data_IF_071429688626
#
_entry.id   IF_071429688626
#
_cell.length_a   1.000
_cell.length_b   1.000
_cell.length_c   1.000
_cell.angle_alpha   90.00
_cell.angle_beta   90.00
_cell.angle_gamma   90.00
#
_symmetry.space_group_name_H-M   'P 1'
#
loop_
_entity.id
_entity.type
_entity.pdbx_description
1 polymer ?
#
# COMPACT_ATOMS: atom_id res chain seq x y z
N UNK A 1 -5.84 -15.50 67.73
CA UNK A 1 -5.14 -14.10 67.47
C UNK A 1 -4.43 -14.22 66.00
N UNK A 2 -5.14 -14.32 65.21
CA UNK A 2 -5.64 -13.58 64.31
C UNK A 2 -4.64 -13.24 63.15
N UNK A 3 -5.05 -13.06 61.75
CA UNK A 3 -5.94 -13.13 61.24
C UNK A 3 -5.99 -13.90 59.21
N UNK A 4 -6.82 -14.19 59.13
CA UNK A 4 -7.14 -14.36 57.17
C UNK A 4 -7.50 -13.23 56.76
N UNK A 5 -6.64 -13.22 55.84
CA UNK A 5 -7.44 -12.47 54.22
C UNK A 5 -6.40 -12.33 52.98
N UNK A 6 -6.45 -13.11 52.22
CA UNK A 6 -7.02 -12.99 50.59
C UNK A 6 -6.85 -11.47 50.17
N UNK A 7 -5.72 -11.92 49.16
CA UNK A 7 -5.55 -11.35 48.11
C UNK A 7 -6.29 -12.07 46.82
N UNK A 8 -7.14 -11.58 46.45
CA UNK A 8 -8.14 -12.31 45.27
C UNK A 8 -6.86 -11.90 43.76
N UNK A 9 -7.20 -12.72 43.22
CA UNK A 9 -7.47 -12.28 41.75
C UNK A 9 -7.96 -10.76 40.62
N UNK A 10 -6.80 -10.74 40.28
CA UNK A 10 -7.14 -9.59 39.09
C UNK A 10 -7.37 -10.36 37.80
N UNK A 11 -7.92 -10.48 37.43
CA UNK A 11 -8.52 -11.16 36.19
C UNK A 11 -9.45 -10.38 35.70
N UNK A 12 -8.95 -9.85 34.52
CA UNK A 12 -9.92 -9.16 33.74
C UNK A 12 -10.87 -8.12 33.92
N UNK A 13 -10.79 -7.04 34.05
CA UNK A 13 -11.14 -5.74 33.39
C UNK A 13 -11.71 -4.96 32.32
N UNK A 14 -10.84 -5.42 31.71
CA UNK A 14 -10.74 -5.33 29.83
C UNK A 14 -12.03 -5.71 29.07
N UNK A 15 -12.11 -7.11 29.33
CA UNK A 15 -13.33 -7.70 28.17
C UNK A 15 -14.59 -7.39 28.65
N UNK A 16 -14.61 -7.24 29.69
CA UNK A 16 -16.29 -7.33 30.05
C UNK A 16 -17.29 -6.00 29.32
N UNK A 17 -16.68 -4.72 29.77
CA UNK A 17 -16.79 -3.31 29.63
C UNK A 17 -17.74 -3.30 28.00
N UNK A 18 -17.50 -3.99 27.07
CA UNK A 18 -18.14 -3.89 25.61
C UNK A 18 -18.88 -4.89 25.09
N UNK A 19 -19.11 -6.15 25.82
CA UNK A 19 -20.14 -7.17 25.29
C UNK A 19 -20.99 -6.46 25.86
N UNK A 20 -20.86 -5.38 27.18
CA UNK A 20 -22.38 -4.84 27.36
C UNK A 20 -23.06 -3.92 26.62
N UNK A 21 -22.33 -3.59 25.38
CA UNK A 21 -22.48 -2.61 24.42
C UNK A 21 -23.40 -3.32 23.44
N UNK A 22 -22.83 -4.22 23.18
CA UNK A 22 -23.72 -5.42 21.83
C UNK A 22 -24.94 -5.13 22.01
N UNK A 23 -26.24 -5.61 23.20
CA UNK A 23 -27.35 -5.36 22.75
C UNK A 23 -27.43 -3.97 22.30
N UNK A 24 -27.26 -2.49 22.96
CA UNK A 24 -27.66 -1.40 22.19
C UNK A 24 -27.30 -1.22 20.76
N UNK A 25 -26.35 -2.01 20.29
CA UNK A 25 -25.85 -2.03 19.28
C UNK A 25 -26.88 -2.84 18.25
N UNK A 26 -26.84 -3.91 18.75
CA UNK A 26 -28.76 -4.38 18.19
C UNK A 26 -29.64 -3.52 17.97
N UNK A 27 -29.75 -2.90 19.05
CA UNK A 27 -31.37 -2.15 19.14
C UNK A 27 -30.86 -1.16 18.02
N UNK A 28 -30.12 -0.27 17.81
CA UNK A 28 -29.82 0.31 17.23
C UNK A 28 -29.81 0.24 15.55
N UNK A 29 -29.33 -1.12 15.10
CA UNK A 29 -29.35 -1.41 14.00
C UNK A 29 -30.48 -2.07 13.26
N UNK A 30 -31.79 -2.50 14.38
CA UNK A 30 -32.99 -2.57 13.99
C UNK A 30 -33.63 -1.25 13.96
N UNK A 31 -33.55 -0.10 14.77
CA UNK A 31 -33.91 1.01 14.04
C UNK A 31 -33.77 1.54 13.15
N UNK A 32 -32.66 1.30 12.71
CA UNK A 32 -32.09 1.19 10.97
C UNK A 32 -33.08 0.49 10.26
N UNK A 33 -33.22 -0.64 10.55
CA UNK A 33 -33.63 -1.51 9.40
C UNK A 33 -35.39 -1.24 9.26
N UNK A 34 -36.19 -1.12 10.52
CA UNK A 34 -37.40 -0.03 10.86
C UNK A 34 -37.85 0.82 9.83
N UNK A 35 -36.64 1.51 9.78
CA UNK A 35 -36.51 2.98 9.69
C UNK A 35 -36.45 2.98 7.94
N UNK A 36 -35.77 1.87 7.45
CA UNK A 36 -35.68 1.99 6.02
C UNK A 36 -37.06 1.33 5.35
N UNK A 37 -37.30 0.37 6.29
CA UNK A 37 -38.97 -0.41 5.55
C UNK A 37 -39.75 0.67 5.67
N UNK A 38 -40.07 1.28 6.77
CA UNK A 38 -40.98 2.84 7.09
C UNK A 38 -40.66 3.93 6.14
N UNK A 39 -39.74 3.92 5.43
CA UNK A 39 -39.79 5.19 4.53
C UNK A 39 -40.83 5.80 3.60
N UNK A 40 -41.13 6.65 3.90
CA UNK A 40 -41.94 7.32 2.67
C UNK A 40 -40.65 8.06 1.59
N UNK A 41 -39.39 8.06 1.70
CA UNK A 41 -38.63 8.83 0.88
C UNK A 41 -38.56 8.17 -0.30
N UNK A 42 -37.83 8.79 -1.53
CA UNK A 42 -37.37 7.50 -2.93
C UNK A 42 -36.32 6.61 -2.16
N UNK A 43 -36.55 5.27 -2.88
CA UNK A 43 -35.73 4.34 -2.34
C UNK A 43 -34.41 4.36 -2.65
N UNK A 44 -33.83 5.39 -3.65
CA UNK A 44 -32.38 5.41 -3.67
C UNK A 44 -31.97 6.40 -2.21
N UNK A 45 -32.84 7.53 -2.41
CA UNK A 45 -32.68 8.68 -0.79
C UNK A 45 -32.07 7.46 0.70
N UNK A 46 -33.64 6.80 0.87
CA UNK A 46 -33.85 5.81 1.91
C UNK A 46 -32.62 5.13 1.97
N UNK A 47 -31.86 4.80 1.46
CA UNK A 47 -30.72 3.74 0.79
C UNK A 47 -29.61 4.09 1.07
N UNK A 48 -29.06 5.36 0.64
CA UNK A 48 -28.12 6.08 1.01
C UNK A 48 -28.37 6.82 2.73
N UNK A 49 -29.17 7.23 3.43
CA UNK A 49 -29.69 7.24 4.50
C UNK A 49 -29.06 6.66 5.74
N UNK A 50 -29.95 5.02 5.10
CA UNK A 50 -29.24 3.82 5.80
C UNK A 50 -27.53 3.26 5.82
N UNK A 51 -27.42 3.62 4.64
CA UNK A 51 -25.37 3.46 4.59
C UNK A 51 -24.87 4.58 5.24
N UNK A 52 -25.36 5.81 5.22
CA UNK A 52 -24.82 6.79 6.10
C UNK A 52 -24.72 6.36 7.24
N UNK A 53 -26.01 6.06 7.85
CA UNK A 53 -26.55 5.73 9.51
C UNK A 53 -25.81 4.56 9.65
N UNK A 54 -25.46 3.48 9.31
CA UNK A 54 -24.72 1.92 9.55
C UNK A 54 -23.43 2.57 9.28
N UNK A 55 -22.65 3.18 8.83
CA UNK A 55 -21.74 3.32 8.75
C UNK A 55 -20.83 4.61 10.26
N UNK A 56 -22.39 5.37 10.40
CA UNK A 56 -21.93 6.46 11.45
C UNK A 56 -21.67 5.43 12.53
N UNK A 57 -22.93 4.38 12.67
CA UNK A 57 -23.24 3.46 14.17
C UNK A 57 -21.66 2.78 14.20
N UNK A 58 -21.15 2.10 13.25
CA UNK A 58 -19.95 1.33 12.96
C UNK A 58 -18.95 2.22 13.57
N UNK A 59 -18.40 3.59 13.07
CA UNK A 59 -17.61 3.77 13.21
C UNK A 59 -17.66 4.35 15.15
N UNK A 60 -18.88 4.64 15.59
CA UNK A 60 -18.90 5.14 16.96
C UNK A 60 -18.85 3.92 17.80
N UNK A 61 -19.00 2.81 17.28
CA UNK A 61 -19.19 1.58 18.24
C UNK A 61 -17.57 1.21 18.26
N UNK A 62 -16.45 1.42 16.72
CA UNK A 62 -15.42 0.91 16.59
C UNK A 62 -14.06 1.56 17.18
N UNK A 63 -14.67 3.10 17.54
CA UNK A 63 -13.99 3.60 18.16
C UNK A 63 -13.36 3.40 19.68
N UNK A 64 -14.80 3.03 20.21
CA UNK A 64 -14.84 2.60 21.85
C UNK A 64 -13.59 1.19 21.77
N UNK A 65 -13.15 1.08 20.67
CA UNK A 65 -12.38 -0.10 20.77
C UNK A 65 -10.89 0.11 20.06
N UNK A 66 -10.41 1.54 19.47
CA UNK A 66 -8.83 1.45 19.05
C UNK A 66 -7.94 1.16 20.40
N UNK A 67 -8.56 1.75 21.21
CA UNK A 67 -7.40 1.93 22.27
C UNK A 67 -7.71 0.32 23.36
N UNK A 68 -8.20 -0.48 22.88
CA UNK A 68 -8.26 -2.01 23.80
C UNK A 68 -7.51 -2.70 23.07
N UNK A 69 -6.83 -4.02 24.06
CA UNK A 69 -6.12 -4.57 23.70
C UNK A 69 -6.75 -6.05 23.38
N UNK A 70 -8.26 -5.67 23.60
CA UNK A 70 -9.31 -6.75 23.42
C UNK A 70 -9.48 -6.68 21.92
N UNK A 71 -9.52 -7.37 20.85
CA UNK A 71 -10.44 -7.60 19.63
C UNK A 71 -11.54 -7.87 19.22
N UNK A 72 -12.09 -8.82 20.60
CA UNK A 72 -13.61 -9.52 20.37
C UNK A 72 -14.55 -8.96 20.44
N UNK A 73 -14.85 -7.57 20.91
CA UNK A 73 -16.39 -6.73 21.23
C UNK A 73 -16.33 -6.42 19.45
N UNK A 74 -14.79 -6.27 19.04
CA UNK A 74 -14.81 -5.59 17.58
C UNK A 74 -15.47 -6.38 16.62
N UNK A 75 -15.24 -7.83 16.53
CA UNK A 75 -15.37 -8.88 15.59
C UNK A 75 -16.97 -8.94 15.91
N UNK A 76 -17.43 -8.93 17.25
CA UNK A 76 -18.66 -8.74 17.64
C UNK A 76 -19.68 -7.63 16.72
N UNK A 77 -18.88 -6.57 16.97
CA UNK A 77 -19.34 -5.21 16.68
C UNK A 77 -19.57 -5.51 14.64
N UNK A 78 -18.72 -6.19 13.81
CA UNK A 78 -18.91 -6.37 12.68
C UNK A 78 -19.84 -7.51 12.48
N UNK A 79 -19.84 -8.82 13.08
CA UNK A 79 -20.97 -9.80 13.04
C UNK A 79 -22.21 -9.45 13.14
N UNK A 80 -22.72 -8.38 14.00
CA UNK A 80 -23.95 -7.88 13.91
C UNK A 80 -24.45 -6.99 12.92
N UNK A 81 -22.92 -5.61 12.73
CA UNK A 81 -23.57 -5.30 11.40
C UNK A 81 -23.79 -5.84 10.32
N UNK A 82 -23.20 -7.51 9.82
CA UNK A 82 -23.41 -8.15 8.60
C UNK A 82 -25.07 -8.72 9.02
N UNK A 83 -25.05 -9.18 9.95
CA UNK A 83 -26.66 -9.21 10.57
C UNK A 83 -27.32 -8.53 10.23
N UNK A 84 -27.39 -6.94 10.52
CA UNK A 84 -28.13 -6.24 10.32
C UNK A 84 -28.41 -6.41 8.76
N UNK A 85 -27.70 -5.54 7.93
CA UNK A 85 -27.13 -6.06 6.97
C UNK A 85 -27.88 -6.78 6.11
N UNK A 86 -27.74 -7.99 6.06
CA UNK A 86 -28.37 -9.06 5.67
C UNK A 86 -30.34 -9.21 5.76
N UNK A 87 -30.62 -8.37 7.20
CA UNK A 87 -32.06 -8.18 7.22
C UNK A 87 -32.74 -6.73 6.29
N UNK A 88 -31.85 -6.03 6.30
CA UNK A 88 -32.14 -4.82 5.31
C UNK A 88 -32.04 -5.13 3.86
N UNK A 89 -30.72 -5.97 3.41
CA UNK A 89 -30.80 -5.83 1.73
C UNK A 89 -32.15 -6.01 1.06
N UNK A 90 -33.27 -6.86 1.32
CA UNK A 90 -34.32 -6.78 0.91
C UNK A 90 -34.70 -5.41 0.12
N UNK A 91 -35.23 -4.61 1.31
CA UNK A 91 -35.13 -3.10 1.44
C UNK A 91 -34.31 -1.78 0.76
N UNK A 92 -33.14 -2.88 0.31
CA UNK A 92 -32.42 -1.89 -0.21
C UNK A 92 -32.13 -1.87 -1.64
N UNK A 93 -32.76 -0.73 -2.36
CA UNK A 93 -32.22 -0.65 -3.69
C UNK A 93 -30.72 -0.94 -4.68
N UNK A 94 -30.76 -1.99 -5.14
CA UNK A 94 -29.10 -1.70 -6.22
C UNK A 94 -29.01 -0.84 -7.19
N UNK A 95 -30.02 0.08 -6.96
CA UNK A 95 -29.14 1.27 -8.15
C UNK A 95 -28.64 2.22 -7.12
N UNK A 96 -28.28 2.18 -5.66
CA UNK A 96 -27.71 2.96 -5.00
C UNK A 96 -25.98 2.59 -4.58
N UNK A 97 -25.00 2.88 -5.55
CA UNK A 97 -24.04 2.44 -5.32
C UNK A 97 -23.77 2.56 -3.59
N UNK A 98 -23.53 3.22 -2.77
CA UNK A 98 -23.72 2.89 -1.60
C UNK A 98 -23.67 1.96 -0.64
N UNK A 99 -25.08 1.16 -1.16
CA UNK A 99 -25.24 -0.36 -0.94
C UNK A 99 -23.91 -1.07 -1.06
N UNK A 100 -23.31 -1.47 -1.95
CA UNK A 100 -22.53 -1.97 -2.67
C UNK A 100 -21.36 -1.81 -1.47
N UNK A 101 -21.25 -0.66 -1.73
CA UNK A 101 -19.53 0.04 -1.06
C UNK A 101 -19.41 -0.03 0.46
N UNK A 102 -20.70 0.05 0.78
CA UNK A 102 -20.64 -0.10 3.10
C UNK A 102 -20.01 -1.48 3.18
N UNK A 103 -21.05 -2.28 2.43
CA UNK A 103 -20.80 -3.82 2.59
C UNK A 103 -19.47 -4.14 2.19
N UNK A 104 -19.34 -3.93 0.69
CA UNK A 104 -17.19 -4.11 0.55
C UNK A 104 -16.57 -3.69 1.92
N UNK A 105 -16.47 -1.90 2.17
CA UNK A 105 -15.67 -1.43 3.27
C UNK A 105 -15.76 -2.68 4.72
N UNK A 106 -17.31 -2.66 5.20
CA UNK A 106 -17.56 -3.93 6.10
C UNK A 106 -16.33 -4.88 6.23
N UNK A 107 -16.66 -5.69 4.97
CA UNK A 107 -15.70 -6.67 4.63
C UNK A 107 -14.63 -6.48 4.35
N UNK A 108 -13.83 -6.00 4.28
CA UNK A 108 -12.29 -5.03 4.29
C UNK A 108 -11.54 -5.79 5.63
N UNK A 109 -12.66 -4.17 6.36
CA UNK A 109 -12.80 -4.36 7.93
C UNK A 109 -12.34 -5.42 8.86
N UNK A 110 -13.22 -6.31 8.50
CA UNK A 110 -13.50 -7.75 9.19
C UNK A 110 -11.96 -8.37 8.70
N UNK A 111 -12.02 -8.31 7.60
CA UNK A 111 -10.73 -9.01 6.64
C UNK A 111 -9.48 -8.45 7.84
N UNK A 112 -9.88 -7.53 7.64
CA UNK A 112 -8.19 -6.71 8.43
C UNK A 112 -8.33 -7.46 10.12
N UNK A 113 -9.04 -7.16 10.82
CA UNK A 113 -9.25 -7.83 11.97
C UNK A 113 -8.92 -8.81 12.13
N UNK A 114 -9.58 -10.30 11.45
CA UNK A 114 -9.14 -11.31 11.63
C UNK A 114 -7.44 -11.74 11.21
N UNK A 115 -6.75 -10.56 9.88
CA UNK A 115 -5.50 -11.03 10.34
C UNK A 115 -5.07 -10.56 10.91
N UNK A 116 -5.14 -9.17 11.91
CA UNK A 116 -4.78 -8.48 12.86
C UNK A 116 -4.79 -9.03 14.72
N UNK A 117 -5.24 -10.58 14.38
CA UNK A 117 -5.84 -11.06 16.07
C UNK A 117 -4.68 -11.52 16.52
N UNK A 118 -4.03 -10.90 17.63
CA UNK A 118 -2.54 -11.13 18.33
C UNK A 118 -2.95 -12.55 18.85
N UNK A 119 -3.88 -13.32 19.24
CA UNK A 119 -4.40 -14.45 19.59
C UNK A 119 -5.01 -15.48 18.68
N UNK A 120 -5.11 -16.67 18.06
CA UNK A 120 -5.94 -16.87 17.41
C UNK A 120 -7.29 -17.50 17.94
N UNK A 121 -8.40 -17.14 17.26
CA UNK A 121 -9.51 -17.59 17.90
C UNK A 121 -9.86 -19.17 18.28
N UNK A 122 -10.47 -19.34 18.91
CA UNK A 122 -10.83 -21.11 20.05
C UNK A 122 -11.50 -21.28 18.25
N UNK A 123 -11.32 -23.06 18.58
CA UNK A 123 -11.71 -23.73 17.34
C UNK A 123 -13.05 -23.49 16.97
N UNK A 124 -13.81 -23.44 18.50
CA UNK A 124 -15.27 -23.51 18.10
C UNK A 124 -16.04 -21.71 18.05
N UNK A 125 -15.56 -20.87 18.16
CA UNK A 125 -15.63 -19.64 18.16
C UNK A 125 -14.99 -19.31 16.40
N UNK A 126 -14.15 -20.10 15.77
CA UNK A 126 -13.95 -19.97 14.20
C UNK A 126 -14.63 -20.58 13.54
N UNK A 127 -15.25 -21.93 14.39
CA UNK A 127 -16.51 -22.49 13.74
C UNK A 127 -17.84 -21.78 13.89
N UNK A 128 -18.05 -21.17 14.43
CA UNK A 128 -19.40 -20.33 14.61
C UNK A 128 -19.23 -19.12 13.66
N UNK A 129 -17.87 -18.26 13.43
CA UNK A 129 -17.95 -17.49 12.38
C UNK A 129 -17.84 -18.01 10.68
N UNK A 130 -16.78 -19.24 10.66
CA UNK A 130 -17.22 -19.99 9.03
C UNK A 130 -19.11 -20.24 8.83
N UNK A 131 -19.50 -20.80 9.86
CA UNK A 131 -21.27 -21.11 9.93
C UNK A 131 -21.43 -19.88 9.62
N UNK A 132 -21.39 -18.82 10.22
CA UNK A 132 -22.18 -17.26 10.17
C UNK A 132 -21.24 -16.57 8.88
N UNK A 133 -20.51 -16.52 8.60
CA UNK A 133 -20.49 -16.23 6.62
C UNK A 133 -20.62 -16.83 5.89
N UNK A 134 -20.58 -18.21 5.83
CA UNK A 134 -21.40 -19.14 5.01
C UNK A 134 -22.69 -19.19 4.43
N UNK A 135 -23.36 -18.76 5.69
CA UNK A 135 -24.97 -18.29 5.24
C UNK A 135 -25.19 -16.77 4.69
N UNK A 136 -24.34 -15.54 5.14
CA UNK A 136 -24.25 -14.49 5.08
C UNK A 136 -24.06 -14.56 3.50
N UNK A 137 -22.73 -14.95 3.20
CA UNK A 137 -22.64 -14.78 1.93
C UNK A 137 -23.67 -15.77 0.85
N UNK A 138 -24.54 -17.03 1.58
CA UNK A 138 -25.25 -17.30 0.48
C UNK A 138 -26.54 -16.84 0.50
N UNK A 139 -27.00 -15.65 1.50
CA UNK A 139 -28.17 -14.47 1.66
C UNK A 139 -28.10 -13.58 0.73
N UNK A 140 -26.89 -13.10 0.87
CA UNK A 140 -26.16 -11.57 0.30
C UNK A 140 -26.10 -11.96 -1.43
N UNK A 141 -25.97 -13.02 -1.99
CA UNK A 141 -25.94 -13.52 -3.59
C UNK A 141 -27.05 -13.62 -4.05
N UNK A 142 -27.74 -14.75 -3.44
CA UNK A 142 -29.57 -14.43 -3.65
C UNK A 142 -29.93 -12.65 -3.92
N UNK A 143 -29.21 -11.97 -3.56
CA UNK A 143 -29.29 -10.58 -3.89
C UNK A 143 -28.52 -9.48 -4.26
N UNK A 144 -27.53 -10.69 -5.57
CA UNK A 144 -27.13 -10.06 -6.26
C UNK A 144 -25.62 -9.59 -5.90
N UNK A 145 -25.54 -9.22 -4.61
CA UNK A 145 -24.34 -9.01 -3.59
C UNK A 145 -23.22 -9.92 -2.87
N UNK A 146 -22.33 -9.46 -4.16
CA UNK A 146 -20.58 -10.11 -3.30
C UNK A 146 -19.71 -10.26 -2.50
N UNK A 147 -20.02 -8.56 -1.92
CA UNK A 147 -18.72 -8.18 -1.61
C UNK A 147 -18.45 -8.84 -0.59
N UNK A 148 -19.15 -9.72 -0.14
CA UNK A 148 -18.74 -10.57 1.03
C UNK A 148 -17.69 -11.57 1.18
N UNK A 149 -17.19 -11.93 -0.12
CA UNK A 149 -16.95 -13.03 -1.26
C UNK A 149 -15.28 -12.81 -0.12
N UNK A 150 -14.53 -11.89 0.19
CA UNK A 150 -13.05 -12.21 0.64
C UNK A 150 -13.36 -12.89 2.39
N UNK A 151 -14.48 -12.87 3.02
CA UNK A 151 -14.50 -13.02 4.00
C UNK A 151 -15.10 -14.98 3.86
N UNK A 152 -16.04 -14.98 2.67
CA UNK A 152 -16.03 -16.19 2.38
C UNK A 152 -15.03 -17.14 1.97
N UNK A 153 -13.57 -16.57 1.21
CA UNK A 153 -12.24 -17.13 1.21
C UNK A 153 -11.59 -17.62 2.07
N UNK A 154 -11.83 -16.41 3.71
CA UNK A 154 -11.58 -16.52 4.72
C UNK A 154 -11.52 -17.82 5.48
N UNK A 155 -12.92 -17.77 5.41
CA UNK A 155 -13.82 -19.07 6.17
C UNK A 155 -13.55 -20.40 5.70
N UNK A 156 -12.73 -20.76 4.57
CA UNK A 156 -12.95 -21.82 3.95
C UNK A 156 -11.69 -22.61 4.87
N UNK A 157 -11.09 -22.00 5.64
CA UNK A 157 -9.84 -22.32 6.61
C UNK A 157 -10.31 -22.92 7.83
N UNK A 158 -9.48 -23.23 8.83
CA UNK A 158 -9.52 -22.99 9.93
C UNK A 158 -8.57 -22.00 11.01
N UNK A 159 -8.41 -21.00 10.01
CA UNK A 159 -7.90 -19.83 10.56
C UNK A 159 -7.07 -18.88 9.78
N UNK A 160 -6.90 -17.43 9.98
CA UNK A 160 -6.76 -16.26 8.98
C UNK A 160 -5.11 -17.15 8.38
N UNK A 161 -4.84 -18.01 9.21
CA UNK A 161 -3.24 -17.75 8.06
C UNK A 161 -2.55 -19.82 8.74
N UNK A 162 -3.67 -20.45 8.35
CA UNK A 162 -3.45 -21.81 8.90
C UNK A 162 -3.56 -22.39 7.06
N UNK A 163 -4.13 -22.23 5.93
CA UNK A 163 -4.06 -22.80 4.69
C UNK A 163 -2.62 -23.50 5.01
N UNK A 164 -2.33 -24.64 4.20
CA UNK A 164 -1.07 -25.31 4.60
C UNK A 164 -0.03 -24.85 3.20
N UNK A 165 -0.40 -24.29 2.05
CA UNK A 165 0.17 -23.88 0.92
C UNK A 165 0.54 -22.27 1.30
N UNK A 166 -0.49 -21.44 1.85
CA UNK A 166 0.23 -20.61 2.58
C UNK A 166 1.53 -20.78 4.39
N UNK A 167 1.06 -21.26 4.42
CA UNK A 167 2.25 -22.23 5.42
C UNK A 167 3.69 -22.21 4.66
N UNK A 168 3.19 -22.58 3.84
CA UNK A 168 4.63 -23.45 3.31
C UNK A 168 5.45 -22.15 2.60
N UNK A 169 4.47 -21.45 2.01
CA UNK A 169 5.20 -20.28 1.25
C UNK A 169 6.08 -19.01 2.53
N UNK A 170 5.26 -18.94 3.66
CA UNK A 170 5.53 -18.41 4.86
C UNK A 170 6.82 -19.02 5.11
N UNK A 171 6.64 -20.06 5.25
CA UNK A 171 8.31 -20.78 5.54
C UNK A 171 9.16 -21.33 4.45
N UNK A 172 9.08 -21.27 3.63
CA UNK A 172 10.23 -21.11 2.13
C UNK A 172 10.39 -22.26 2.14
N UNK A 173 9.60 -23.55 2.24
CA UNK A 173 9.99 -24.86 2.49
C UNK A 173 9.44 -24.75 0.64
N UNK A 174 9.80 -26.08 -0.30
CA UNK A 174 9.58 -26.92 -1.39
C UNK A 174 8.47 -26.41 -1.37
N UNK A 175 7.75 -25.92 -2.52
CA UNK A 175 5.96 -25.72 -3.06
C UNK A 175 6.00 -26.76 -4.14
N UNK A 176 4.73 -27.06 -4.69
CA UNK A 176 4.29 -27.64 -5.62
C UNK A 176 3.39 -26.21 -6.71
N UNK A 177 4.13 -25.68 -7.76
CA UNK A 177 3.91 -24.70 -8.25
C UNK A 177 2.85 -24.66 -8.77
N UNK A 178 1.62 -25.54 -8.87
CA UNK A 178 0.45 -25.42 -9.08
C UNK A 178 -0.74 -25.60 -8.13
N UNK A 179 -0.42 -25.94 -7.24
CA UNK A 179 -0.91 -26.03 -6.21
C UNK A 179 -0.64 -24.19 -4.84
N UNK A 180 0.55 -23.58 -5.49
CA UNK A 180 0.39 -22.19 -4.88
C UNK A 180 -0.10 -21.78 -6.27
N UNK A 181 -0.08 -21.67 -7.38
CA UNK A 181 -0.83 -20.84 -8.44
C UNK A 181 -2.41 -21.24 -7.85
N UNK A 182 -2.79 -22.06 -8.08
CA UNK A 182 -4.40 -22.30 -7.79
C UNK A 182 -4.50 -21.69 -6.03
N UNK A 183 -3.91 -21.75 -5.24
CA UNK A 183 -3.82 -20.45 -4.22
C UNK A 183 -4.14 -19.09 -4.15
N UNK A 184 -3.03 -18.38 -5.06
CA UNK A 184 -2.99 -17.34 -5.32
C UNK A 184 -4.28 -17.04 -5.79
N UNK A 185 -4.21 -17.50 -7.42
CA UNK A 185 -6.24 -17.21 -7.92
C UNK A 185 -7.36 -17.44 -6.69
N UNK A 186 -7.40 -18.52 -5.87
CA UNK A 186 -8.35 -18.63 -4.87
C UNK A 186 -8.42 -17.20 -4.08
N UNK A 187 -7.22 -17.35 -3.67
CA UNK A 187 -7.44 -15.81 -2.50
C UNK A 187 -7.27 -14.78 -3.13
N UNK A 188 -7.11 -15.00 -4.23
CA UNK A 188 -7.50 -13.30 -5.06
C UNK A 188 -6.34 -12.34 -4.19
N UNK A 189 -6.36 -10.71 -5.04
CA UNK A 189 -5.01 -10.32 -5.33
C UNK A 189 -5.65 -8.83 -3.42
N UNK A 190 -6.54 -8.99 -3.45
CA UNK A 190 -7.04 -8.02 -2.10
C UNK A 190 -6.36 -8.53 -0.98
N UNK A 191 -7.15 -10.17 -0.82
CA UNK A 191 -6.64 -11.02 0.11
C UNK A 191 -5.01 -10.94 0.36
N UNK A 192 -4.29 -10.95 -0.55
CA UNK A 192 -3.16 -11.19 -0.24
C UNK A 192 -1.82 -9.91 -0.07
N UNK A 193 -2.56 -8.65 -1.18
CA UNK A 193 -1.79 -7.59 -0.31
C UNK A 193 -2.63 -7.58 0.64
N UNK A 194 -3.45 -7.72 1.61
CA UNK A 194 -3.88 -7.21 2.97
C UNK A 194 -2.85 -8.28 3.90
N UNK A 195 -2.68 -9.56 3.37
CA UNK A 195 -1.92 -10.37 4.06
C UNK A 195 -0.18 -9.83 3.69
N UNK A 196 0.34 -9.60 2.99
CA UNK A 196 1.59 -8.97 2.98
C UNK A 196 1.79 -7.52 3.67
N UNK A 197 0.36 -6.26 3.54
CA UNK A 197 0.74 -5.52 4.51
C UNK A 197 0.70 -5.79 5.85
N UNK A 198 -0.06 -6.99 6.20
CA UNK A 198 -0.02 -7.00 7.37
C UNK A 198 1.38 -7.90 7.99
N UNK A 199 2.45 -8.44 7.71
CA UNK A 199 3.08 -8.91 7.29
C UNK A 199 4.53 -8.05 7.75
N UNK A 200 4.38 -7.09 6.34
CA UNK A 200 5.09 -5.57 6.84
C UNK A 200 5.25 -5.12 8.34
N UNK A 201 3.99 -4.95 8.47
CA UNK A 201 3.31 -3.83 9.35
C UNK A 201 3.87 -4.87 10.82
N UNK A 202 3.81 -6.44 11.04
CA UNK A 202 4.62 -6.75 11.98
C UNK A 202 5.88 -7.13 11.75
N UNK A 203 6.54 -6.78 11.02
CA UNK A 203 8.15 -6.81 10.96
C UNK A 203 8.91 -8.15 10.35
N UNK A 204 7.31 -8.96 10.06
CA UNK A 204 7.92 -10.20 9.09
C UNK A 204 8.22 -10.03 8.00
N UNK A 205 9.35 -9.68 7.30
CA UNK A 205 9.56 -8.89 5.72
C UNK A 205 10.05 -10.08 5.39
N UNK A 206 10.95 -10.83 5.56
CA UNK A 206 10.93 -12.48 4.81
C UNK A 206 10.11 -12.98 4.27
N UNK A 207 8.97 -13.18 5.01
CA UNK A 207 7.89 -13.99 4.75
C UNK A 207 7.06 -13.01 3.98
N UNK A 208 6.82 -11.52 4.06
CA UNK A 208 6.43 -10.58 3.10
C UNK A 208 6.90 -10.83 2.01
N UNK A 209 8.75 -10.93 2.00
CA UNK A 209 9.08 -10.92 0.75
C UNK A 209 8.59 -12.17 -0.10
N UNK A 210 9.00 -13.03 0.59
CA UNK A 210 8.52 -14.15 0.01
C UNK A 210 6.81 -13.99 -0.73
N UNK A 211 5.95 -14.08 -0.27
CA UNK A 211 4.73 -14.02 -0.55
C UNK A 211 4.45 -13.00 -1.94
N UNK A 212 4.75 -11.41 -1.91
CA UNK A 212 4.71 -10.36 -2.48
C UNK A 212 5.63 -10.65 -4.04
N UNK A 213 6.70 -11.74 -3.79
CA UNK A 213 7.70 -12.04 -4.80
C UNK A 213 6.11 -13.14 -5.81
N UNK A 214 5.78 -14.33 -5.04
CA UNK A 214 5.18 -14.99 -5.77
C UNK A 214 3.59 -14.25 -6.69
N UNK A 215 3.55 -13.29 -5.50
CA UNK A 215 2.08 -12.91 -6.53
C UNK A 215 2.23 -12.00 -7.42
N UNK A 216 3.48 -11.25 -7.67
CA UNK A 216 4.11 -10.75 -8.54
C UNK A 216 4.70 -11.11 -9.57
N UNK A 217 4.94 -12.73 -9.73
CA UNK A 217 5.11 -13.47 -10.76
C UNK A 217 4.06 -14.00 -11.45
N UNK A 218 2.87 -14.20 -10.47
CA UNK A 218 1.82 -14.90 -11.12
C UNK A 218 0.94 -13.88 -12.06
N UNK A 219 0.57 -15.16 -13.28
CA UNK A 219 0.18 -14.43 -14.63
C UNK A 219 -0.71 -13.48 -14.53
N UNK A 220 -2.32 -13.95 -13.90
CA UNK A 220 -3.28 -12.99 -13.97
C UNK A 220 -3.32 -12.44 -12.39
N UNK A 221 -2.72 -12.42 -11.91
CA UNK A 221 -2.76 -11.76 -10.06
C UNK A 221 -1.47 -10.34 -10.16
N UNK A 222 -0.58 -10.86 -10.62
CA UNK A 222 0.63 -9.52 -10.53
C UNK A 222 0.47 -8.46 -11.41
N UNK A 223 -0.55 -8.84 -12.48
CA UNK A 223 -1.44 -7.57 -13.19
C UNK A 223 -2.24 -6.48 -12.14
N UNK A 224 -3.51 -7.61 -11.19
CA UNK A 224 -4.32 -6.79 -10.31
C UNK A 224 -3.89 -5.86 -9.38
N UNK A 225 -3.05 -5.75 -8.99
CA UNK A 225 -2.02 -4.96 -8.08
C UNK A 225 -1.33 -4.87 -7.69
N UNK A 226 -0.63 -3.71 -7.14
CA UNK A 226 0.86 -3.11 -6.95
C UNK A 226 2.05 -4.48 -6.47
N UNK A 227 1.63 -5.83 -6.62
CA UNK A 227 2.48 -6.92 -6.12
C UNK A 227 3.88 -6.53 -6.38
N UNK A 228 4.20 -5.97 -7.81
CA UNK A 228 6.06 -6.17 -7.86
C UNK A 228 6.49 -4.18 -7.33
N UNK A 229 5.37 -3.47 -6.85
CA UNK A 229 5.76 -2.69 -5.86
C UNK A 229 6.03 -3.05 -4.57
N UNK A 230 5.18 -3.54 -4.25
CA UNK A 230 5.10 -3.97 -2.88
C UNK A 230 6.57 -4.88 -2.82
N UNK A 231 6.81 -6.14 -3.53
CA UNK A 231 7.90 -6.73 -3.15
C UNK A 231 9.25 -5.72 -3.24
N UNK A 232 9.63 -5.23 -4.26
CA UNK A 232 10.28 -4.14 -4.02
C UNK A 232 10.77 -3.35 -2.98
N UNK A 233 9.32 -2.53 -2.32
CA UNK A 233 9.76 -2.27 -1.45
C UNK A 233 10.06 -3.05 0.32
N UNK A 234 9.86 -4.33 -0.13
CA UNK A 234 10.05 -5.62 1.14
C UNK A 234 11.94 -5.45 0.77
N UNK A 235 12.00 -5.74 -0.54
CA UNK A 235 13.58 -5.66 -0.92
C UNK A 235 14.33 -4.44 -0.42
N UNK A 236 14.02 -3.17 -0.65
CA UNK A 236 14.25 -2.38 -0.21
C UNK A 236 14.74 -1.98 1.61
N UNK A 237 13.64 -2.95 2.09
CA UNK A 237 13.79 -2.74 3.81
C UNK A 237 14.77 -3.92 4.55
N UNK A 238 15.30 -5.33 3.64
CA UNK A 238 15.16 -6.49 3.74
C UNK A 238 16.43 -7.01 3.17
N UNK A 239 17.17 -6.49 2.54
CA UNK A 239 18.22 -7.19 1.89
C UNK A 239 19.39 -6.43 1.52
N UNK A 240 20.64 -6.66 1.17
CA UNK A 240 21.65 -5.97 0.56
C UNK A 240 21.19 -5.98 -1.38
N UNK A 241 21.72 -4.67 -1.33
CA UNK A 241 21.38 -3.79 -2.47
C UNK A 241 21.17 -4.71 -4.25
N UNK A 242 22.34 -5.74 -3.81
CA UNK A 242 22.29 -6.42 -5.13
C UNK A 242 21.03 -7.15 -5.57
N UNK A 243 20.45 -7.70 -4.96
CA UNK A 243 19.58 -8.41 -5.52
C UNK A 243 17.99 -7.48 -5.52
N UNK A 244 18.14 -6.62 -4.80
CA UNK A 244 17.59 -5.29 -5.51
C UNK A 244 17.40 -4.68 -6.81
N UNK A 245 18.93 -4.57 -6.94
CA UNK A 245 19.58 -4.07 -8.36
C UNK A 245 19.10 -5.46 -9.67
N UNK A 246 19.08 -7.03 -9.58
CA UNK A 246 18.75 -7.41 -10.14
C UNK A 246 17.01 -7.76 -10.84
N UNK A 247 16.49 -7.56 -9.62
CA UNK A 247 15.23 -7.80 -9.54
C UNK A 247 14.44 -6.23 -10.33
N UNK A 248 15.09 -4.92 -10.22
CA UNK A 248 14.63 -4.06 -11.35
C UNK A 248 15.66 -3.68 -12.50
N UNK A 249 16.30 -4.75 -12.81
CA UNK A 249 17.20 -4.72 -14.24
C UNK A 249 16.53 -4.65 -15.50
N UNK A 250 15.05 -5.58 -14.98
CA UNK A 250 14.53 -5.69 -16.50
C UNK A 250 12.90 -4.96 -16.39
N UNK A 251 12.83 -4.16 -15.66
CA UNK A 251 12.06 -2.96 -15.30
C UNK A 251 11.52 -1.68 -15.97
N UNK A 252 10.95 -1.36 -16.97
CA UNK A 252 10.79 0.00 -17.98
C UNK A 252 10.91 1.24 -16.85
N UNK A 253 11.89 1.89 -17.45
CA UNK A 253 11.81 3.19 -16.25
C UNK A 253 11.07 4.45 -16.47
N UNK A 254 9.89 4.09 -16.94
CA UNK A 254 8.56 4.72 -16.76
C UNK A 254 7.39 4.07 -15.68
N UNK A 255 7.70 2.98 -15.58
CA UNK A 255 7.09 1.86 -14.46
C UNK A 255 7.68 2.06 -13.20
N UNK A 256 8.96 2.02 -13.45
CA UNK A 256 9.71 2.70 -12.35
C UNK A 256 8.77 4.05 -11.51
N UNK A 257 8.77 5.05 -12.47
CA UNK A 257 8.42 6.20 -11.92
C UNK A 257 7.51 6.24 -11.69
N UNK A 258 6.31 5.45 -12.20
CA UNK A 258 5.07 5.32 -11.79
C UNK A 258 4.69 4.85 -10.19
N UNK A 259 5.66 3.64 -9.99
CA UNK A 259 6.08 3.26 -8.77
C UNK A 259 6.32 4.00 -7.88
N UNK A 260 7.41 4.96 -8.07
CA UNK A 260 8.09 5.90 -7.41
C UNK A 260 6.85 7.07 -6.64
N UNK A 261 5.96 7.38 -7.63
CA UNK A 261 5.28 8.19 -7.86
C UNK A 261 3.92 7.42 -6.47
N UNK A 262 3.42 6.57 -6.94
CA UNK A 262 2.58 5.71 -6.46
C UNK A 262 2.72 5.75 -4.76
N UNK A 263 4.04 5.44 -4.40
CA UNK A 263 4.75 5.40 -2.97
C UNK A 263 4.79 6.71 -1.98
N UNK A 264 5.13 7.76 -3.38
CA UNK A 264 5.29 9.14 -2.64
C UNK A 264 3.74 9.72 -2.27
N UNK A 265 2.49 9.43 -3.48
CA UNK A 265 1.52 9.75 -3.12
C UNK A 265 0.59 9.00 -1.72
N UNK A 266 1.00 7.81 -1.65
CA UNK A 266 0.99 6.88 -0.41
C UNK A 266 2.02 7.68 1.24
N UNK A 267 2.90 8.36 1.04
CA UNK A 267 3.23 9.01 2.03
C UNK A 267 4.32 8.18 2.70
N UNK A 268 4.88 7.25 1.52
CA UNK A 268 6.05 6.30 2.03
C UNK A 268 7.38 6.83 1.37
N UNK A 269 7.59 8.15 1.48
CA UNK A 269 8.53 8.86 1.22
C UNK A 269 10.23 7.84 1.36
N UNK A 270 10.04 7.27 1.93
CA UNK A 270 11.12 6.87 2.69
C UNK A 270 11.45 5.40 1.95
N UNK A 271 10.61 4.61 0.97
CA UNK A 271 10.66 3.53 0.42
C UNK A 271 10.83 4.37 -0.82
N UNK A 272 9.98 5.15 -1.40
CA UNK A 272 10.14 5.90 -2.61
C UNK A 272 11.83 6.27 -3.03
N UNK A 273 12.24 7.12 -1.70
CA UNK A 273 13.32 7.44 -2.17
C UNK A 273 14.32 6.13 -2.12
N UNK A 274 14.29 5.63 -1.53
CA UNK A 274 15.17 4.29 -2.10
C UNK A 274 15.30 3.56 -3.23
N UNK A 275 14.09 3.41 -3.22
CA UNK A 275 13.52 2.87 -4.95
C UNK A 275 14.16 3.70 -5.89
N UNK A 276 14.25 5.21 -5.89
CA UNK A 276 14.44 6.37 -6.82
C UNK A 276 15.52 5.94 -6.96
N UNK A 277 16.50 6.30 -5.63
CA UNK A 277 18.10 5.88 -5.87
C UNK A 277 18.76 4.40 -6.35
N UNK A 278 17.47 3.34 -6.08
CA UNK A 278 18.22 2.31 -6.92
C UNK A 278 18.28 2.42 -8.70
N UNK A 279 17.00 2.95 -9.02
CA UNK A 279 16.88 3.22 -10.51
C UNK A 279 17.84 4.27 -11.09
N UNK A 280 17.67 5.61 -10.17
CA UNK A 280 19.45 6.11 -10.94
C UNK A 280 20.07 5.70 -11.02
N UNK A 281 20.45 5.14 -9.69
CA UNK A 281 21.92 4.17 -10.15
C UNK A 281 22.01 3.14 -11.04
N UNK A 282 21.17 2.69 -11.03
CA UNK A 282 21.08 1.82 -12.71
C UNK A 282 21.28 2.38 -13.95
N UNK A 283 20.48 3.55 -14.17
CA UNK A 283 20.92 4.63 -15.32
C UNK A 283 21.48 5.28 -15.87
N UNK A 284 22.17 5.43 -14.01
CA UNK A 284 23.82 6.26 -14.63
C UNK A 284 25.09 5.46 -14.67
N UNK A 285 24.96 3.85 -14.19
CA UNK A 285 25.78 2.69 -14.28
C UNK A 285 25.66 2.06 -15.58
N UNK A 286 24.69 2.72 -16.59
CA UNK A 286 23.50 1.76 -17.59
C UNK A 286 24.22 2.88 -18.93
N UNK A 287 24.21 4.03 -18.18
CA UNK A 287 24.26 5.27 -19.35
C UNK A 287 22.90 5.45 -19.84
N UNK A 288 22.22 4.96 -19.55
CA UNK A 288 21.02 5.28 -20.19
C UNK A 288 19.93 6.80 -19.91
N UNK A 289 19.81 7.54 -21.11
CA UNK A 289 18.98 8.68 -21.31
C UNK A 289 17.61 8.70 -20.97
N UNK A 290 16.80 7.60 -20.66
CA UNK A 290 15.41 7.55 -21.23
C UNK A 290 14.68 7.71 -19.61
N UNK A 291 14.28 8.99 -19.45
CA UNK A 291 13.73 8.98 -17.63
C UNK A 291 14.94 9.46 -16.87
N UNK A 292 15.93 9.41 -17.50
CA UNK A 292 17.19 9.88 -16.52
C UNK A 292 17.30 11.25 -15.97
N UNK A 293 16.73 12.18 -16.54
CA UNK A 293 16.41 13.66 -15.87
C UNK A 293 15.58 13.54 -14.68
N UNK A 294 13.89 12.98 -14.95
CA UNK A 294 13.17 12.81 -14.39
C UNK A 294 13.21 12.43 -13.44
N UNK A 295 14.28 10.83 -13.02
CA UNK A 295 14.41 10.12 -12.28
C UNK A 295 15.02 11.24 -11.38
N UNK A 296 16.22 11.86 -11.87
CA UNK A 296 17.16 12.55 -10.96
C UNK A 296 16.59 13.71 -10.27
N UNK A 297 15.64 14.77 -11.29
CA UNK A 297 15.00 15.69 -10.67
C UNK A 297 14.56 15.22 -9.31
N UNK A 298 13.18 13.71 -9.40
CA UNK A 298 12.48 13.58 -8.39
C UNK A 298 13.74 12.66 -7.40
N UNK A 299 14.37 12.26 -7.39
CA UNK A 299 15.23 11.81 -6.36
C UNK A 299 15.41 13.20 -5.27
N UNK A 300 16.00 14.13 -6.07
CA UNK A 300 16.64 14.99 -5.84
C UNK A 300 15.94 15.76 -4.98
N UNK A 301 14.11 15.94 -4.92
CA UNK A 301 12.85 16.56 -4.52
C UNK A 301 12.89 15.52 -2.91
N UNK A 302 12.82 14.54 -3.78
CA UNK A 302 12.54 13.27 -2.80
C UNK A 302 13.64 13.34 -1.39
N UNK A 303 15.26 13.55 -2.05
CA UNK A 303 16.01 13.54 -0.97
C UNK A 303 16.11 15.13 0.01
N UNK A 304 15.58 15.74 -0.44
CA UNK A 304 15.49 17.29 0.48
C UNK A 304 14.35 17.05 1.61
N UNK A 305 13.76 16.46 1.42
CA UNK A 305 12.22 16.05 1.60
C UNK A 305 12.82 15.23 3.17
N UNK A 306 12.73 13.69 2.54
CA UNK A 306 13.31 12.98 3.71
C UNK A 306 14.61 13.21 4.82
N UNK A 307 15.73 13.58 3.86
CA UNK A 307 16.65 14.19 4.66
C UNK A 307 17.60 15.52 4.39
N UNK A 308 16.88 17.17 4.96
CA UNK A 308 17.08 18.11 4.58
C UNK A 308 18.56 18.68 4.94
N UNK A 309 19.53 17.63 5.03
CA UNK A 309 21.07 18.03 4.91
C UNK A 309 21.40 18.35 3.80
N UNK A 310 22.24 19.84 3.88
CA UNK A 310 23.03 20.14 2.74
C UNK A 310 24.55 19.44 2.55
N UNK A 311 24.78 18.84 3.69
CA UNK A 311 26.23 18.19 3.38
C UNK A 311 25.62 16.30 3.22
N UNK A 312 25.04 15.87 3.49
CA UNK A 312 24.32 14.76 2.82
C UNK A 312 23.88 14.53 1.72
N UNK A 313 23.41 15.51 0.71
CA UNK A 313 22.39 15.86 -0.18
C UNK A 313 23.80 15.93 -1.12
N UNK A 314 25.25 16.71 -0.98
CA UNK A 314 26.17 16.86 -1.62
C UNK A 314 26.84 15.60 -1.92
N UNK A 315 26.81 14.93 -0.52
CA UNK A 315 27.68 13.75 -0.73
C UNK A 315 27.00 12.74 -1.31
N UNK A 316 25.56 13.06 -1.81
CA UNK A 316 24.93 11.59 -2.38
C UNK A 316 24.85 11.83 -3.87
N UNK A 317 24.75 13.34 -4.21
CA UNK A 317 25.44 13.64 -5.31
C UNK A 317 26.49 13.31 -5.64
N UNK A 318 27.96 13.20 -4.67
CA UNK A 318 29.38 12.75 -5.65
C UNK A 318 29.37 11.22 -5.46
N UNK A 319 28.78 10.54 -4.70
CA UNK A 319 28.43 9.18 -4.76
C UNK A 319 28.13 8.60 -6.33
N UNK A 320 26.54 9.33 -6.45
CA UNK A 320 25.96 9.06 -7.89
C UNK A 320 26.70 9.09 -9.25
N UNK A 321 27.15 10.54 -9.13
CA UNK A 321 28.52 10.94 -10.12
C UNK A 321 29.60 10.27 -10.37
N UNK A 322 30.10 9.05 -9.11
CA UNK A 322 30.89 7.84 -9.56
C UNK A 322 30.48 6.89 -10.43
N UNK A 323 28.79 6.82 -10.41
CA UNK A 323 28.15 5.73 -11.13
C UNK A 323 28.29 6.19 -12.63
N UNK A 324 28.31 7.36 -13.15
CA UNK A 324 28.13 7.95 -14.34
C UNK A 324 28.70 7.39 -15.70
N UNK A 325 28.35 7.33 -16.96
CA UNK A 325 28.85 6.89 -17.96
C UNK A 325 28.69 8.15 -18.75
N UNK A 326 28.67 8.84 -18.88
CA UNK A 326 27.97 10.16 -19.52
C UNK A 326 28.33 11.79 -18.99
N UNK A 327 28.59 12.46 -19.72
CA UNK A 327 29.11 13.96 -19.32
C UNK A 327 27.02 14.30 -19.34
N UNK A 328 26.12 14.12 -19.92
CA UNK A 328 24.75 14.42 -19.59
C UNK A 328 24.02 14.39 -18.16
N UNK A 329 24.44 12.81 -17.82
CA UNK A 329 24.05 12.77 -16.50
C UNK A 329 24.49 13.20 -15.50
N UNK A 330 26.14 14.17 -15.71
CA UNK A 330 26.66 14.49 -14.63
C UNK A 330 26.02 16.47 -14.81
N UNK A 331 26.04 16.46 -15.65
CA UNK A 331 24.74 17.95 -15.95
C UNK A 331 23.65 17.77 -15.07
N UNK A 332 22.71 16.94 -14.98
CA UNK A 332 21.77 16.32 -14.54
C UNK A 332 21.96 16.61 -12.87
N UNK A 333 23.12 16.29 -12.47
CA UNK A 333 23.32 16.29 -11.03
C UNK A 333 24.21 17.52 -10.61
N UNK A 334 24.60 18.21 -11.68
CA UNK A 334 25.30 19.98 -11.12
C UNK A 334 23.47 20.77 -11.17
N UNK A 335 22.82 20.72 -12.25
CA UNK A 335 21.52 21.50 -12.35
C UNK A 335 20.49 20.76 -11.23
N UNK A 336 20.64 19.65 -10.64
CA UNK A 336 19.71 19.82 -9.46
C UNK A 336 20.63 20.36 -7.99
N UNK A 337 21.92 20.20 -8.05
CA UNK A 337 22.60 20.89 -7.34
C UNK A 337 22.32 22.49 -7.02
N UNK A 338 22.72 22.84 -8.44
CA UNK A 338 22.23 24.34 -8.16
C UNK A 338 20.90 24.95 -7.98
N UNK A 339 19.71 24.21 -8.39
CA UNK A 339 18.25 24.33 -7.94
C UNK A 339 17.95 24.41 -6.32
N UNK A 340 18.68 23.10 -5.64
CA UNK A 340 18.01 22.62 -4.48
C UNK A 340 19.08 23.74 -3.47
N UNK A 341 20.56 23.55 -3.85
CA UNK A 341 21.74 24.10 -2.79
C UNK A 341 22.21 25.63 -3.15
N UNK A 342 21.97 25.99 -4.21
CA UNK A 342 22.16 27.79 -4.60
C UNK A 342 23.89 27.69 -4.54
N UNK A 343 24.19 28.63 -3.54
CA UNK A 343 25.96 29.28 -3.87
C UNK A 343 26.35 27.57 -2.62
N UNK A 344 25.99 27.41 -1.56
CA UNK A 344 26.75 26.05 -0.83
C UNK A 344 26.81 25.23 -2.05
N UNK A 345 26.46 24.79 -3.08
CA UNK A 345 26.82 23.37 -3.96
C UNK A 345 27.69 23.85 -4.91
N UNK A 346 28.29 25.47 -5.03
CA UNK A 346 29.39 25.50 -6.26
C UNK A 346 30.56 24.82 -6.30
N UNK A 347 31.20 24.72 -4.84
CA UNK A 347 32.34 23.66 -5.10
C UNK A 347 31.97 22.23 -5.54
N UNK A 348 31.24 21.80 -4.93
CA UNK A 348 30.86 20.70 -6.13
C UNK A 348 30.25 20.62 -7.18
N UNK A 349 29.93 21.66 -7.58
CA UNK A 349 29.30 21.61 -9.06
C UNK A 349 30.78 21.72 -9.75
N UNK A 350 31.88 22.62 -9.23
CA UNK A 350 32.96 22.61 -9.83
C UNK A 350 33.58 21.20 -10.34
N UNK A 351 33.68 20.29 -8.56
CA UNK A 351 34.01 18.95 -8.92
C UNK A 351 33.72 18.44 -9.90
N UNK A 352 32.37 18.21 -10.37
CA UNK A 352 31.60 17.60 -11.23
C UNK A 352 31.89 18.15 -12.97
N UNK A 353 32.10 19.41 -12.73
CA UNK A 353 32.41 19.74 -13.78
C UNK A 353 34.03 19.30 -14.51
N UNK A 354 35.06 19.10 -13.76
CA UNK A 354 36.47 18.86 -13.73
C UNK A 354 36.12 17.32 -14.28
N UNK A 355 35.15 16.70 -13.19
CA UNK A 355 34.93 15.12 -13.77
C UNK A 355 34.31 14.92 -15.38
N UNK A 356 33.18 15.55 -15.83
CA UNK A 356 32.69 15.79 -17.11
C UNK A 356 34.04 16.08 -17.81
N UNK A 357 34.71 16.91 -17.79
CA UNK A 357 35.90 17.00 -19.21
C UNK A 357 36.66 15.77 -18.55
N UNK A 358 36.92 15.00 -17.73
CA UNK A 358 37.75 13.72 -17.72
C UNK A 358 37.40 12.83 -18.51
N UNK A 359 35.67 12.56 -18.24
CA UNK A 359 35.06 11.41 -19.22
C UNK A 359 34.94 11.94 -20.55
N UNK A 360 34.83 13.06 -21.39
CA UNK A 360 35.02 13.34 -22.28
C UNK A 360 36.44 12.69 -22.96
N UNK A 361 37.03 13.38 -22.33
CA UNK A 361 38.73 13.44 -22.93
C UNK A 361 39.43 11.92 -22.84
N UNK A 362 38.41 10.99 -22.51
CA UNK A 362 38.39 9.40 -22.42
C UNK A 362 37.93 8.79 -23.94
N UNK A 363 37.08 9.85 -24.47
CA UNK A 363 36.30 8.84 -25.70
C UNK A 363 36.83 9.80 -27.26
N UNK A 364 37.64 10.78 -27.34
CA UNK A 364 38.57 11.29 -28.32
C UNK A 364 39.05 12.50 -28.70
N UNK A 365 40.54 12.47 -27.87
CA UNK A 365 41.46 13.42 -28.89
C UNK A 365 40.75 14.82 -28.91
N UNK A 366 41.04 15.80 -28.63
CA UNK A 366 40.95 17.23 -28.84
C UNK A 366 40.46 18.37 -28.32
N UNK A 367 40.48 19.17 -27.25
CA UNK A 367 39.83 20.35 -27.10
C UNK A 367 40.00 21.33 -27.95
N UNK A 368 38.93 21.35 -29.31
CA UNK A 368 38.41 22.37 -29.28
C UNK A 368 37.78 23.53 -28.79
N UNK A 369 37.77 24.32 -28.04
CA UNK A 369 37.09 24.85 -27.51
C UNK A 369 36.52 26.22 -28.53
N UNK A 370 35.17 25.28 -29.61
CA UNK A 370 34.74 26.29 -30.14
C UNK A 370 33.27 25.28 -30.62
N UNK A 371 32.32 25.54 -29.90
CA UNK A 371 31.13 25.04 -30.27
C UNK A 371 30.55 23.66 -29.52
N UNK A 372 29.31 23.24 -28.82
CA UNK A 372 28.23 24.15 -28.48
C UNK A 372 27.48 24.16 -26.87
N UNK A 373 29.01 23.28 -26.22
CA UNK A 373 28.78 23.47 -24.73
C UNK A 373 28.73 24.67 -23.82
N UNK A 374 29.48 25.47 -24.54
CA UNK A 374 28.88 26.95 -23.70
C UNK A 374 27.94 27.76 -24.14
N UNK A 375 27.21 27.26 -25.27
CA UNK A 375 25.77 27.73 -25.18
C UNK A 375 25.00 26.86 -24.01
N UNK A 376 25.35 25.51 -23.98
CA UNK A 376 24.93 25.35 -22.89
C UNK A 376 25.09 25.62 -21.28
N UNK A 377 25.96 26.20 -21.67
CA UNK A 377 26.51 27.08 -20.15
C UNK A 377 25.80 28.40 -19.98
N UNK A 378 25.41 28.78 -21.16
CA UNK A 378 25.09 30.18 -21.07
C UNK A 378 23.45 30.24 -20.79
N UNK A 379 22.37 28.91 -21.29
CA UNK A 379 21.23 28.69 -21.75
C UNK A 379 20.74 28.04 -20.14
N UNK A 380 21.50 27.98 -19.19
CA UNK A 380 21.13 27.77 -17.50
C UNK A 380 20.73 28.74 -16.82
N UNK A 381 20.09 29.91 -17.75
CA UNK A 381 18.97 30.82 -16.80
C UNK A 381 17.75 29.94 -17.84
N UNK A 382 17.50 30.13 -16.20
CA UNK A 382 15.53 29.02 -16.28
C UNK A 382 14.63 29.43 -17.80
N UNK A 383 14.01 28.51 -17.78
CA UNK A 383 12.76 29.11 -17.35
C UNK A 383 11.67 27.94 -16.60
N UNK A 384 11.91 28.63 -15.46
CA UNK A 384 10.25 27.09 -14.89
C UNK A 384 8.96 27.34 -15.93
N UNK A 385 8.48 26.73 -16.51
CA UNK A 385 7.27 26.26 -17.13
C UNK A 385 6.51 25.08 -16.69
N UNK A 386 6.72 24.57 -15.62
CA UNK A 386 5.52 23.33 -15.56
C UNK A 386 3.79 24.18 -15.19
N UNK A 387 3.24 24.07 -16.17
CA UNK A 387 1.63 23.88 -16.13
C UNK A 387 1.20 22.99 -16.80
N UNK A 388 -0.18 22.06 -16.26
CA UNK A 388 -1.07 21.16 -16.47
C UNK A 388 -0.90 20.38 -17.41
N UNK A 389 -0.50 19.01 -17.04
CA UNK A 389 -0.97 17.50 -17.72
C UNK A 389 -1.70 16.87 -16.76
N UNK A 390 -3.12 17.47 -16.70
CA UNK A 390 -4.29 17.15 -16.31
C UNK A 390 -5.54 17.70 -16.72
N UNK A 391 -6.54 18.00 -17.94
CA UNK A 391 -7.19 18.06 -18.09
C UNK A 391 -8.17 17.93 -19.71
N UNK A 392 -8.61 16.59 -20.10
CA UNK A 392 -8.91 16.18 -21.43
C UNK A 392 -9.25 16.83 -22.55
N UNK A 393 -8.84 15.62 -23.81
CA UNK A 393 -9.44 15.98 -25.29
C UNK A 393 -10.57 14.82 -24.89
N UNK A 394 -11.85 14.92 -25.96
CA UNK A 394 -11.91 15.59 -27.34
C UNK A 394 -13.53 15.94 -27.79
N UNK A 395 -13.29 16.68 -29.07
CA UNK A 395 -13.96 17.35 -29.93
C UNK A 395 -15.69 18.07 -29.83
N UNK A 396 -15.74 19.04 -30.86
CA UNK A 396 -16.60 18.96 -31.60
C UNK A 396 -17.43 20.41 -31.40
N UNK A 397 -17.63 20.88 -32.82
CA UNK A 397 -18.54 21.97 -33.78
C UNK A 397 -18.40 23.84 -32.55
N UNK A 398 -18.49 24.50 -33.82
CA UNK A 398 -19.14 24.91 -34.93
C UNK A 398 -17.59 25.29 -36.17
#
# INVERSE_FOLDING_TARGET
>A
MADEEAEQDSGSVGGESGLLDIPSLKKRLLELETGLRESSQPAVEAATEYCQQLCQTLLEYAEKWKTSEDPLPLLEVYTQAIHGYIKARPDLTSECENVAFVLERLALSYAELLLCLPLELPENRWKEFQSFIQMAHTKLMQNGSCQLHILSVLAQEDGAWKNPVLCSILSQELLDWDEVNKFLAFEGPVLLDMRIKHLMKTKQLSQATALAKLCSNHPEIGSQGNFKQTYLVCLCSGSPNEKLMQEIADIDCKDALEMICNLESEGDEKSALILCAAFLSRQLQQGEMYCAWELTLFWSKLQQRVEPSVQIYLERCRQLSVLTKTVYHIFFLIKVINSEIDAAGLATCIELCVKALRLEANHLVVICLNDPIANLWMNLKFPLKFYSLMDNPPYLQV
#
